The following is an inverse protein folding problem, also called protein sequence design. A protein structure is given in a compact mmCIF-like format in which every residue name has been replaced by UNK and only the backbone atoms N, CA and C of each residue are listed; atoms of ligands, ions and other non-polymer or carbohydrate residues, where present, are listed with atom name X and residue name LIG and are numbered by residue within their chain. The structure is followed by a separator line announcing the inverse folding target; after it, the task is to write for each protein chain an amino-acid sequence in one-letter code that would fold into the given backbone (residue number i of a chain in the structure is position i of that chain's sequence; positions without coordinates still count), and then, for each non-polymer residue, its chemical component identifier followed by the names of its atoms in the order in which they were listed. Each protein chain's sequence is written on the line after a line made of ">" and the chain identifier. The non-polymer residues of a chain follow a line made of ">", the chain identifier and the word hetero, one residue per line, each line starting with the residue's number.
data_IF_779021063926
#
_entry.id   IF_779021063926
#
_cell.length_a   1.000
_cell.length_b   1.000
_cell.length_c   1.000
_cell.angle_alpha   90.00
_cell.angle_beta   90.00
_cell.angle_gamma   90.00
#
_symmetry.space_group_name_H-M   'P 1'
#
loop_
_entity.id
_entity.type
_entity.pdbx_description
1 polymer ?
#
# COMPACT_ATOMS: atom_id res chain seq x y z
N UNK A 1 -13.57 6.64 -43.50
CA UNK A 1 -13.83 5.11 -44.16
C UNK A 1 -14.47 4.41 -43.25
N UNK A 2 -15.09 3.19 -43.85
CA UNK A 2 -16.27 2.68 -43.04
C UNK A 2 -15.06 1.28 -41.85
N UNK A 3 -15.39 1.69 -40.89
CA UNK A 3 -14.94 0.43 -39.48
C UNK A 3 -14.72 -0.80 -40.02
N UNK A 4 -14.11 -1.32 -40.06
CA UNK A 4 -13.80 -3.00 -40.26
C UNK A 4 -14.76 -3.76 -39.41
N UNK A 5 -15.31 -4.76 -39.42
CA UNK A 5 -15.83 -5.69 -38.27
C UNK A 5 -15.06 -6.14 -37.73
N UNK A 6 -15.62 -6.14 -36.62
CA UNK A 6 -14.83 -6.70 -35.25
C UNK A 6 -14.36 -7.77 -35.53
N UNK A 7 -15.18 -9.46 -35.76
CA UNK A 7 -14.51 -10.56 -36.21
C UNK A 7 -13.70 -10.21 -37.36
N UNK A 8 -13.56 -9.47 -38.28
CA UNK A 8 -12.18 -9.73 -38.88
C UNK A 8 -10.86 -8.79 -38.52
N UNK A 9 -11.73 -7.85 -37.56
CA UNK A 9 -10.00 -7.31 -36.66
C UNK A 9 -9.45 -8.31 -35.91
N UNK A 10 -10.41 -9.33 -35.39
CA UNK A 10 -9.54 -10.43 -34.65
C UNK A 10 -9.64 -11.95 -35.43
N UNK A 11 -9.78 -11.79 -36.88
CA UNK A 11 -9.76 -12.55 -37.98
C UNK A 11 -10.14 -13.98 -37.65
N UNK A 12 -11.31 -14.20 -37.12
CA UNK A 12 -12.30 -15.29 -36.85
C UNK A 12 -13.43 -15.08 -37.23
N UNK A 13 -14.00 -16.35 -37.19
CA UNK A 13 -15.86 -16.28 -38.10
C UNK A 13 -16.71 -15.60 -36.47
N UNK A 14 -17.78 -15.23 -37.29
CA UNK A 14 -19.35 -14.66 -36.24
C UNK A 14 -19.85 -16.27 -35.56
N UNK A 15 -19.62 -17.07 -35.94
CA UNK A 15 -19.94 -18.00 -34.92
C UNK A 15 -18.44 -18.71 -33.59
N UNK A 16 -17.53 -17.91 -33.49
CA UNK A 16 -16.51 -18.09 -32.57
C UNK A 16 -16.81 -18.16 -30.86
N UNK A 17 -16.42 -19.19 -30.32
CA UNK A 17 -16.89 -19.13 -29.30
C UNK A 17 -15.68 -18.53 -28.34
N UNK A 18 -16.09 -18.42 -26.85
CA UNK A 18 -15.60 -17.56 -26.27
C UNK A 18 -13.86 -17.55 -26.10
N UNK A 19 -13.75 -18.51 -25.96
CA UNK A 19 -12.42 -19.36 -26.04
C UNK A 19 -11.54 -18.86 -27.10
N UNK A 20 -11.88 -18.76 -28.56
CA UNK A 20 -11.29 -18.71 -29.64
C UNK A 20 -11.09 -16.87 -29.92
N UNK A 21 -12.15 -16.32 -29.15
CA UNK A 21 -11.82 -14.84 -29.20
C UNK A 21 -11.20 -14.35 -28.26
N UNK A 22 -10.74 -14.85 -27.17
CA UNK A 22 -9.45 -14.57 -26.56
C UNK A 22 -8.49 -15.23 -26.70
N UNK A 23 -8.29 -16.24 -27.67
CA UNK A 23 -7.09 -16.91 -28.09
C UNK A 23 -6.66 -16.02 -28.83
N UNK A 24 -7.96 -15.21 -30.16
CA UNK A 24 -6.90 -14.60 -31.29
C UNK A 24 -6.70 -13.26 -30.84
N UNK A 25 -7.82 -12.77 -29.93
CA UNK A 25 -7.10 -11.28 -29.43
C UNK A 25 -5.85 -11.77 -28.46
N UNK A 26 -5.46 -12.74 -27.77
CA UNK A 26 -3.80 -12.73 -27.35
C UNK A 26 -2.59 -12.63 -28.42
N UNK A 27 -3.13 -13.62 -29.50
CA UNK A 27 -2.18 -13.45 -30.48
C UNK A 27 -2.31 -12.32 -31.25
N UNK A 28 -3.21 -11.22 -31.96
CA UNK A 28 -2.98 -10.05 -31.76
C UNK A 28 -2.71 -8.95 -31.16
N UNK A 29 -2.90 -8.92 -30.25
CA UNK A 29 -2.44 -8.12 -28.78
C UNK A 29 -1.16 -8.23 -28.92
N UNK A 30 -0.55 -9.36 -28.69
CA UNK A 30 1.16 -9.26 -28.45
C UNK A 30 1.54 -8.92 -29.26
N UNK A 31 1.06 -9.41 -31.07
CA UNK A 31 1.52 -9.03 -32.48
C UNK A 31 1.88 -7.33 -32.56
N UNK A 32 1.23 -7.02 -32.45
CA UNK A 32 0.93 -5.44 -32.58
C UNK A 32 0.97 -4.60 -31.31
N UNK A 33 1.64 -5.27 -29.82
CA UNK A 33 1.88 -4.67 -28.91
C UNK A 33 3.39 -3.28 -29.29
N UNK A 34 2.51 -2.29 -28.47
CA UNK A 34 3.45 -0.89 -28.48
C UNK A 34 5.23 -1.28 -28.25
N UNK A 35 5.26 -2.07 -26.93
CA UNK A 35 6.60 -2.92 -26.49
C UNK A 35 7.57 -3.08 -27.61
N UNK A 36 6.76 -4.01 -28.18
CA UNK A 36 7.52 -4.51 -29.65
C UNK A 36 7.49 -4.23 -31.12
N UNK A 37 6.69 -3.03 -31.36
CA UNK A 37 6.90 -1.77 -32.45
C UNK A 37 7.01 -0.42 -32.02
N UNK A 38 8.14 -0.49 -31.18
CA UNK A 38 8.14 1.13 -30.68
C UNK A 38 8.25 1.76 -32.41
N UNK A 39 7.65 2.63 -31.84
CA UNK A 39 6.92 3.84 -33.16
C UNK A 39 6.58 3.86 -34.08
N UNK A 40 5.67 2.55 -34.54
CA UNK A 40 4.95 2.02 -35.37
C UNK A 40 3.52 2.39 -35.04
N UNK A 41 3.40 3.70 -35.64
CA UNK A 41 2.10 4.59 -35.97
C UNK A 41 0.76 3.30 -36.42
N UNK A 42 1.47 1.91 -37.35
CA UNK A 42 0.11 1.36 -38.01
C UNK A 42 0.04 -0.05 -36.92
N UNK A 43 0.72 -0.19 -36.16
CA UNK A 43 0.82 -0.79 -34.97
C UNK A 43 -0.15 -0.41 -34.17
N UNK A 44 0.22 0.69 -33.32
CA UNK A 44 -0.48 1.49 -32.58
C UNK A 44 -2.11 1.76 -33.22
N UNK A 45 -2.64 2.19 -34.33
CA UNK A 45 -4.07 1.88 -34.69
C UNK A 45 -4.49 0.91 -34.83
N UNK A 46 -3.92 -0.34 -35.18
CA UNK A 46 -4.14 -1.80 -34.90
C UNK A 46 -4.18 -2.54 -33.63
N UNK A 47 -3.56 -2.13 -32.81
CA UNK A 47 -3.70 -2.40 -31.29
C UNK A 47 -5.14 -2.07 -30.65
N UNK A 48 -5.41 -0.94 -30.93
CA UNK A 48 -6.57 0.26 -30.60
C UNK A 48 -7.78 -0.83 -30.80
N UNK A 49 -7.67 -0.78 -32.39
CA UNK A 49 -9.17 -1.69 -33.05
C UNK A 49 -8.95 -3.32 -32.67
N UNK A 50 -7.56 -3.36 -32.26
CA UNK A 50 -8.08 -5.08 -31.53
C UNK A 50 -8.24 -5.22 -30.63
N UNK A 51 -8.01 -4.20 -29.68
CA UNK A 51 -8.72 -3.97 -28.16
C UNK A 51 -10.17 -3.31 -28.08
N UNK A 52 -10.43 -2.73 -28.91
CA UNK A 52 -12.31 -2.31 -28.86
C UNK A 52 -12.99 -3.63 -29.35
N UNK A 53 -12.08 -4.24 -30.75
CA UNK A 53 -13.13 -5.57 -31.17
C UNK A 53 -13.26 -6.79 -30.22
N UNK A 54 -12.10 -6.76 -29.32
CA UNK A 54 -12.12 -7.42 -27.90
C UNK A 54 -12.47 -7.08 -26.78
N UNK A 55 -13.15 -5.82 -26.59
CA UNK A 55 -14.10 -5.14 -25.82
C UNK A 55 -15.73 -5.57 -25.57
N UNK A 56 -15.67 -6.02 -27.12
CA UNK A 56 -17.44 -5.45 -27.20
C UNK A 56 -18.07 -6.89 -27.82
N UNK A 57 -16.58 -8.25 -28.08
CA UNK A 57 -17.27 -9.62 -28.31
C UNK A 57 -16.55 -10.33 -26.98
N UNK A 58 -16.32 -10.05 -26.10
CA UNK A 58 -16.33 -10.63 -25.10
C UNK A 58 -16.94 -10.76 -24.30
N UNK A 59 -17.73 -10.22 -24.15
CA UNK A 59 -19.05 -9.55 -23.69
C UNK A 59 -20.26 -10.04 -24.33
N UNK A 60 -21.15 -11.38 -23.95
CA UNK A 60 -22.36 -11.82 -24.64
C UNK A 60 -23.71 -11.01 -24.70
N UNK A 61 -23.71 -10.16 -24.06
CA UNK A 61 -25.23 -8.91 -24.31
C UNK A 61 -24.13 -7.93 -25.05
N UNK A 62 -22.78 -7.59 -25.14
CA UNK A 62 -22.12 -6.29 -25.99
C UNK A 62 -22.27 -7.42 -27.35
N UNK A 63 -21.77 -8.56 -27.91
CA UNK A 63 -21.86 -9.14 -28.67
C UNK A 63 -22.78 -9.35 -30.01
N UNK A 64 -24.17 -10.03 -28.66
CA UNK A 64 -25.86 -10.02 -28.95
C UNK A 64 -25.98 -8.61 -29.84
N UNK A 65 -25.44 -7.41 -29.75
CA UNK A 65 -26.04 -6.08 -29.88
C UNK A 65 -25.18 -5.54 -30.85
N UNK A 66 -23.88 -5.95 -30.76
CA UNK A 66 -23.09 -5.83 -32.03
C UNK A 66 -23.73 -6.82 -33.48
N UNK A 67 -23.85 -8.35 -33.14
CA UNK A 67 -24.31 -8.96 -34.01
C UNK A 67 -25.25 -8.17 -34.60
N UNK A 68 -26.23 -7.94 -34.02
CA UNK A 68 -28.18 -7.10 -34.59
C UNK A 68 -27.91 -5.90 -35.05
N UNK A 69 -26.99 -4.81 -34.70
CA UNK A 69 -27.22 -3.72 -35.07
C UNK A 69 -25.46 -3.04 -35.55
N UNK A 70 -24.42 -4.10 -35.28
CA UNK A 70 -23.34 -3.62 -36.08
C UNK A 70 -22.82 -2.52 -35.43
N UNK A 71 -21.74 -1.69 -36.04
CA UNK A 71 -21.24 -0.95 -34.90
C UNK A 71 -22.02 0.44 -35.02
N UNK A 72 -23.46 0.71 -35.18
CA UNK A 72 -24.42 1.45 -35.02
C UNK A 72 -24.60 1.45 -33.76
N UNK A 73 -24.42 -0.12 -33.35
CA UNK A 73 -25.38 -0.18 -31.81
C UNK A 73 -24.33 0.82 -31.07
N UNK A 74 -22.90 1.13 -31.25
CA UNK A 74 -22.27 1.92 -30.10
C UNK A 74 -21.60 3.15 -30.86
N UNK A 75 -22.15 3.57 -31.99
CA UNK A 75 -22.60 5.05 -32.44
C UNK A 75 -22.98 5.93 -31.78
N UNK A 76 -24.58 5.85 -31.51
CA UNK A 76 -25.34 6.79 -31.15
C UNK A 76 -25.60 7.37 -29.46
N UNK A 77 -24.24 7.19 -29.21
CA UNK A 77 -24.05 7.67 -27.76
C UNK A 77 -23.48 8.95 -27.92
N UNK A 78 -23.14 9.35 -29.24
CA UNK A 78 -22.34 10.65 -29.14
C UNK A 78 -22.92 11.74 -29.96
N UNK A 79 -23.96 12.49 -29.32
CA UNK A 79 -23.96 13.42 -29.71
C UNK A 79 -23.71 14.86 -29.20
N UNK A 80 -22.38 15.27 -29.88
CA UNK A 80 -22.19 16.93 -29.21
C UNK A 80 -20.83 16.80 -29.21
N UNK A 81 -20.18 17.96 -29.78
CA UNK A 81 -19.15 18.82 -30.02
C UNK A 81 -17.56 18.25 -30.56
N UNK A 82 -17.19 18.91 -31.28
CA UNK A 82 -15.75 18.67 -31.89
C UNK A 82 -14.58 19.15 -30.65
N UNK A 83 -13.80 18.01 -29.60
CA UNK A 83 -12.86 19.20 -29.32
C UNK A 83 -12.11 17.90 -28.23
N UNK A 84 -11.13 17.48 -28.86
CA UNK A 84 -9.65 17.48 -28.25
C UNK A 84 -9.93 15.63 -27.76
N UNK A 85 -9.13 15.05 -28.70
CA UNK A 85 -8.82 13.08 -27.81
C UNK A 85 -7.23 13.61 -28.00
N UNK A 86 -7.12 13.61 -26.23
CA UNK A 86 -5.69 13.18 -26.42
C UNK A 86 -5.74 12.30 -24.62
N UNK A 87 -5.33 11.51 -24.72
CA UNK A 87 -4.51 10.75 -23.37
C UNK A 87 -5.55 9.91 -22.36
N UNK A 88 -6.10 9.24 -22.51
CA UNK A 88 -6.83 8.90 -21.12
C UNK A 88 -8.08 7.65 -21.13
N UNK A 89 -7.09 6.43 -21.92
CA UNK A 89 -9.12 5.42 -22.86
C UNK A 89 -8.82 4.20 -22.10
N UNK A 90 -8.25 4.40 -20.56
CA UNK A 90 -8.54 3.01 -19.96
C UNK A 90 -9.20 2.76 -18.92
N UNK A 91 -9.91 4.14 -18.51
CA UNK A 91 -11.09 4.11 -17.60
C UNK A 91 -12.40 4.86 -17.52
N UNK A 92 -12.65 5.76 -18.80
CA UNK A 92 -13.86 6.48 -18.88
C UNK A 92 -14.88 5.80 -19.48
N UNK A 93 -14.47 4.56 -20.52
CA UNK A 93 -15.82 3.92 -20.88
C UNK A 93 -16.24 2.66 -20.58
N UNK A 94 -15.33 2.76 -19.04
CA UNK A 94 -16.13 1.26 -18.12
C UNK A 94 -17.29 2.21 -17.03
N UNK A 95 -17.30 3.46 -16.68
CA UNK A 95 -17.76 4.58 -16.38
C UNK A 95 -18.90 4.52 -16.91
N UNK A 96 -19.27 5.11 -18.68
CA UNK A 96 -19.78 5.28 -19.07
C UNK A 96 -20.85 4.75 -19.51
N UNK A 97 -20.50 3.06 -19.74
CA UNK A 97 -21.02 2.60 -19.86
C UNK A 97 -21.89 1.49 -18.95
N UNK A 98 -21.78 1.94 -17.77
CA UNK A 98 -22.31 2.08 -16.01
C UNK A 98 -23.30 2.55 -15.83
N UNK A 99 -22.89 3.94 -16.75
CA UNK A 99 -24.04 4.77 -16.72
C UNK A 99 -25.31 4.83 -17.90
N UNK A 100 -24.99 4.17 -18.41
CA UNK A 100 -25.99 3.70 -19.38
C UNK A 100 -26.47 2.71 -19.73
N UNK A 101 -25.89 1.54 -19.32
CA UNK A 101 -27.34 0.32 -18.97
C UNK A 101 -27.30 -0.46 -18.01
N UNK A 102 -26.35 0.47 -17.33
CA UNK A 102 -26.85 0.06 -15.59
C UNK A 102 -27.88 0.45 -15.25
N UNK A 103 -28.70 1.58 -16.08
CA UNK A 103 -29.90 2.14 -15.77
C UNK A 103 -31.19 1.36 -15.95
N UNK A 104 -30.82 0.14 -17.07
CA UNK A 104 -31.92 -0.72 -17.25
C UNK A 104 -31.99 -1.91 -16.53
N UNK A 105 -30.94 -2.39 -15.91
CA UNK A 105 -30.64 -3.54 -15.78
C UNK A 105 -31.25 -3.47 -13.20
N UNK A 106 -31.89 -2.82 -13.04
CA UNK A 106 -31.93 -3.26 -11.59
C UNK A 106 -32.41 -1.28 -11.16
N UNK A 107 -32.99 -1.10 -11.17
CA UNK A 107 -33.62 0.00 -10.15
C UNK A 107 -34.20 -0.83 -9.06
N UNK A 108 -33.18 -1.43 -8.26
CA UNK A 108 -33.72 -1.61 -6.86
C UNK A 108 -33.98 -0.59 -6.14
N UNK A 109 -35.12 -0.14 -5.82
CA UNK A 109 -35.33 1.42 -4.82
C UNK A 109 -34.23 0.81 -3.92
N UNK A 110 -33.40 1.60 -4.05
CA UNK A 110 -32.15 2.01 -3.11
C UNK A 110 -33.10 2.34 -2.04
N UNK A 111 -33.18 1.22 -0.96
CA UNK A 111 -33.74 0.64 0.08
C UNK A 111 -33.29 2.14 1.42
N UNK A 112 -32.43 3.32 1.13
CA UNK A 112 -31.90 4.03 1.86
C UNK A 112 -31.20 3.59 2.73
N UNK A 113 -30.76 2.71 3.08
CA UNK A 113 -29.75 1.85 3.79
C UNK A 113 -28.22 1.94 3.07
N UNK A 114 -27.25 2.36 4.07
CA UNK A 114 -26.18 2.81 3.88
C UNK A 114 -25.23 2.15 4.74
N UNK A 115 -24.42 1.96 4.44
CA UNK A 115 -22.66 1.01 4.78
C UNK A 115 -22.37 2.14 5.88
N UNK A 116 -21.95 1.67 7.07
CA UNK A 116 -21.32 2.42 7.69
C UNK A 116 -19.51 2.97 7.51
N UNK A 117 -19.55 4.17 8.34
CA UNK A 117 -18.23 4.58 7.80
C UNK A 117 -17.10 3.72 8.35
N UNK A 118 -15.83 3.38 7.83
CA UNK A 118 -14.62 2.56 8.14
C UNK A 118 -14.05 3.54 9.02
N UNK A 119 -13.70 3.23 9.92
CA UNK A 119 -12.97 3.33 11.00
C UNK A 119 -11.36 3.31 10.70
N UNK A 120 -10.58 4.36 11.21
CA UNK A 120 -8.73 3.92 11.39
C UNK A 120 -8.31 4.12 12.67
N UNK A 121 -7.82 3.04 12.99
CA UNK A 121 -6.94 2.93 14.55
C UNK A 121 -5.49 3.25 14.18
N UNK A 122 -4.81 3.73 14.76
CA UNK A 122 -2.70 4.15 14.92
C UNK A 122 -2.54 3.13 16.10
N UNK A 123 -1.93 2.23 15.39
CA UNK A 123 -0.91 1.55 16.97
C UNK A 123 0.18 1.31 16.82
N UNK A 124 0.86 2.00 17.76
CA UNK A 124 2.24 1.52 18.17
C UNK A 124 2.87 0.18 18.44
N UNK A 125 3.90 -0.15 18.15
CA UNK A 125 4.42 -1.64 19.16
C UNK A 125 5.90 -1.50 18.82
N UNK A 126 6.21 -2.11 20.15
CA UNK A 126 7.46 -2.69 20.06
C UNK A 126 8.45 -3.27 18.37
N UNK A 127 9.40 -3.48 18.41
CA UNK A 127 10.33 -4.39 17.71
C UNK A 127 10.18 -5.93 18.11
N UNK A 128 10.25 -5.83 19.46
CA UNK A 128 10.23 -7.43 20.29
C UNK A 128 8.53 -7.58 20.39
N UNK A 129 7.62 -6.75 19.94
CA UNK A 129 6.31 -7.35 20.21
C UNK A 129 6.10 -7.58 18.45
N UNK A 130 6.81 -6.60 17.36
CA UNK A 130 6.64 -7.42 15.97
C UNK A 130 7.43 -8.81 15.73
N UNK A 131 8.50 -9.14 16.55
CA UNK A 131 8.63 -10.34 16.44
C UNK A 131 8.13 -11.43 17.02
N UNK A 132 7.88 -11.48 18.30
CA UNK A 132 6.99 -12.41 19.33
C UNK A 132 5.45 -13.02 18.23
N UNK A 133 4.80 -11.51 17.56
CA UNK A 133 3.48 -11.49 17.60
C UNK A 133 2.98 -11.17 18.97
N UNK A 134 1.67 -9.98 18.83
CA UNK A 134 1.27 -9.76 20.13
C UNK A 134 -0.34 -9.95 20.07
N UNK A 135 -1.58 -10.44 21.17
CA UNK A 135 -2.42 -10.25 21.05
C UNK A 135 -3.15 -8.73 22.27
N UNK A 136 -3.25 -7.74 21.22
CA UNK A 136 -4.15 -6.37 21.72
C UNK A 136 -5.02 -6.20 21.88
N UNK A 137 -5.35 -5.53 23.40
CA UNK A 137 -6.84 -5.01 23.52
C UNK A 137 -6.93 -3.53 23.00
N UNK A 138 -7.55 -3.13 22.12
CA UNK A 138 -7.88 -1.55 21.97
C UNK A 138 -8.98 -0.90 22.15
N UNK A 139 -9.23 -0.16 22.71
CA UNK A 139 -10.56 0.31 22.88
C UNK A 139 -10.70 1.79 21.85
N UNK A 140 -12.19 1.49 21.74
CA UNK A 140 -12.42 2.52 20.42
C UNK A 140 -14.19 3.26 20.58
N UNK A 141 -14.14 4.26 20.22
CA UNK A 141 -15.10 4.95 20.40
C UNK A 141 -15.92 5.12 19.19
N UNK A 142 -17.02 4.46 19.10
CA UNK A 142 -17.94 3.47 17.82
C UNK A 142 -19.42 4.11 17.54
N UNK A 143 -19.85 4.33 16.61
CA UNK A 143 -21.41 4.41 16.93
C UNK A 143 -21.75 2.96 16.33
N UNK A 144 -22.95 2.50 17.47
CA UNK A 144 -23.58 1.48 17.36
C UNK A 144 -24.66 1.46 16.98
N UNK A 145 -25.47 0.70 16.70
CA UNK A 145 -27.02 0.43 16.60
C UNK A 145 -27.79 0.65 18.03
N UNK A 146 -28.58 1.70 17.79
CA UNK A 146 -29.23 2.02 18.70
C UNK A 146 -29.77 1.05 19.17
N UNK A 147 -30.03 0.06 20.68
CA UNK A 147 -30.73 -1.02 21.09
C UNK A 147 -32.54 -0.53 21.34
N UNK A 148 -32.85 0.75 21.77
CA UNK A 148 -33.75 1.22 22.18
C UNK A 148 -34.80 1.09 20.84
N UNK A 149 -34.41 1.35 19.86
CA UNK A 149 -35.11 1.56 18.36
C UNK A 149 -34.70 0.89 17.60
N UNK A 150 -33.46 -0.47 17.85
CA UNK A 150 -32.95 -1.10 16.72
C UNK A 150 -32.58 -0.62 15.47
N UNK A 151 -32.08 1.00 15.91
CA UNK A 151 -31.70 1.33 14.40
C UNK A 151 -32.50 2.17 13.18
N UNK A 152 -34.28 2.53 14.09
CA UNK A 152 -35.15 3.15 13.61
C UNK A 152 -35.47 4.61 13.62
N UNK A 153 -34.36 4.96 14.35
CA UNK A 153 -34.71 6.25 15.16
C UNK A 153 -35.97 6.69 16.01
N UNK A 154 -37.10 5.80 15.73
CA UNK A 154 -38.55 5.91 16.43
C UNK A 154 -38.49 5.27 17.22
N UNK A 155 -39.22 5.95 18.25
CA UNK A 155 -39.90 5.86 19.48
C UNK A 155 -39.78 3.69 19.43
N UNK A 156 -39.84 3.36 20.45
CA UNK A 156 -40.60 1.74 20.64
C UNK A 156 -41.92 1.78 20.20
N UNK A 157 -42.38 1.00 19.84
CA UNK A 157 -43.53 0.96 18.87
C UNK A 157 -44.25 1.86 18.25
N UNK A 158 -43.48 2.88 17.70
CA UNK A 158 -44.09 3.92 16.10
C UNK A 158 -42.57 3.46 15.09
N UNK A 159 -43.60 3.62 14.10
CA UNK A 159 -42.32 3.30 12.59
C UNK A 159 -42.20 4.49 11.99
N UNK A 160 -40.97 4.64 11.32
CA UNK A 160 -40.88 5.96 10.59
C UNK A 160 -41.68 6.47 9.52
N UNK A 161 -42.59 7.22 8.87
CA UNK A 161 -43.36 7.18 8.29
C UNK A 161 -42.31 8.15 6.67
N UNK A 162 -43.03 7.49 5.48
CA UNK A 162 -42.48 8.28 4.28
C UNK A 162 -42.34 9.80 4.10
N UNK A 163 -41.36 10.35 3.47
CA UNK A 163 -41.37 12.08 3.86
C UNK A 163 -42.36 12.28 2.48
N UNK A 164 -43.43 12.87 3.18
CA UNK A 164 -44.39 13.24 2.28
C UNK A 164 -44.01 13.94 1.18
N UNK A 165 -43.04 14.65 1.37
CA UNK A 165 -42.42 16.10 0.29
C UNK A 165 -41.51 15.28 -0.69
N UNK A 166 -40.32 14.36 -0.36
CA UNK A 166 -39.67 13.79 -1.27
C UNK A 166 -40.43 12.45 -1.94
N UNK A 167 -41.61 11.99 -1.02
CA UNK A 167 -42.22 10.44 -1.23
C UNK A 167 -41.24 9.52 -1.23
N UNK A 168 -39.72 10.01 -0.04
CA UNK A 168 -38.96 8.62 0.21
C UNK A 168 -37.81 8.82 -0.60
N UNK A 169 -37.47 9.90 -1.87
CA UNK A 169 -36.52 9.85 -1.97
C UNK A 169 -35.34 10.59 -1.57
N UNK A 170 -35.34 11.15 -0.55
CA UNK A 170 -34.22 12.78 0.18
C UNK A 170 -34.60 13.84 -0.25
N UNK A 171 -34.51 13.89 -1.81
CA UNK A 171 -34.47 15.30 -2.15
C UNK A 171 -35.31 15.44 -3.12
N UNK A 172 -35.54 16.92 -3.52
CA UNK A 172 -36.54 17.10 -4.45
C UNK A 172 -35.87 18.13 -5.16
N UNK A 173 -36.69 17.67 -6.85
CA UNK A 173 -36.31 18.05 -7.75
C UNK A 173 -37.04 19.59 -8.12
N UNK A 174 -36.14 20.65 -8.45
CA UNK A 174 -36.75 22.09 -8.89
C UNK A 174 -36.30 22.28 -10.08
N UNK A 175 -37.43 22.37 -11.19
CA UNK A 175 -37.19 22.18 -12.85
C UNK A 175 -37.76 23.72 -12.64
N UNK A 176 -36.64 24.31 -13.26
CA UNK A 176 -36.34 26.28 -13.93
C UNK A 176 -36.12 25.36 -14.78
N UNK A 177 -36.90 26.27 -16.14
CA UNK A 177 -36.81 25.81 -17.85
C UNK A 177 -35.87 24.69 -18.27
N UNK A 178 -35.29 24.60 -18.60
CA UNK A 178 -33.85 23.15 -18.91
C UNK A 178 -33.24 23.12 -18.15
N UNK A 179 -33.29 23.57 -16.98
CA UNK A 179 -32.45 23.23 -15.81
C UNK A 179 -32.66 22.48 -14.87
N UNK A 180 -32.92 21.07 -14.31
CA UNK A 180 -32.77 20.28 -12.87
C UNK A 180 -32.04 20.60 -12.07
N UNK A 181 -32.65 21.22 -11.21
CA UNK A 181 -31.78 21.40 -9.88
C UNK A 181 -32.21 20.39 -8.87
N UNK A 182 -31.76 19.76 -8.40
CA UNK A 182 -31.74 18.91 -7.34
C UNK A 182 -31.29 19.07 -5.65
N UNK A 183 -32.05 18.97 -4.61
CA UNK A 183 -31.39 19.90 -3.85
C UNK A 183 -31.73 18.51 -2.72
N UNK A 184 -30.98 18.61 -1.68
CA UNK A 184 -31.90 17.53 -0.10
C UNK A 184 -32.42 18.42 0.51
N UNK A 185 -34.02 17.17 0.60
CA UNK A 185 -35.38 17.45 0.91
C UNK A 185 -35.05 18.63 2.68
N UNK A 186 -35.65 19.42 2.74
CA UNK A 186 -35.73 20.36 3.51
C UNK A 186 -36.17 19.84 4.99
N UNK A 187 -37.52 18.70 4.75
CA UNK A 187 -38.18 18.26 5.62
C UNK A 187 -37.44 17.18 6.27
N UNK A 188 -36.82 16.03 5.34
CA UNK A 188 -36.40 15.02 6.04
C UNK A 188 -35.26 14.99 6.03
N UNK A 189 -33.99 15.86 5.80
CA UNK A 189 -32.51 16.60 5.29
C UNK A 189 -31.79 14.93 5.04
N UNK A 190 -32.80 14.93 3.96
CA UNK A 190 -32.17 13.29 3.22
C UNK A 190 -32.32 12.14 3.40
N UNK A 191 -33.09 11.88 4.66
CA UNK A 191 -33.86 10.56 5.23
C UNK A 191 -34.90 9.77 4.41
N UNK A 192 -35.09 10.62 3.59
CA UNK A 192 -36.13 10.13 2.40
C UNK A 192 -37.96 9.92 3.63
N UNK A 193 -37.73 9.67 5.07
CA UNK A 193 -38.37 9.69 5.92
C UNK A 193 -38.26 10.72 7.19
N UNK A 194 -39.79 10.93 7.35
CA UNK A 194 -40.08 11.23 8.60
C UNK A 194 -40.73 10.61 10.22
N UNK A 195 -39.79 11.15 11.23
CA UNK A 195 -40.25 10.49 12.67
C UNK A 195 -40.91 11.36 13.39
N UNK A 196 -42.16 11.22 13.57
CA UNK A 196 -42.43 11.90 14.50
C UNK A 196 -42.47 12.09 15.85
N UNK A 197 -42.32 11.11 16.08
CA UNK A 197 -42.18 10.55 17.74
C UNK A 197 -40.53 10.08 17.73
N UNK A 198 -39.29 11.22 18.08
CA UNK A 198 -37.74 10.06 17.89
C UNK A 198 -38.01 9.23 19.40
N UNK A 199 -36.48 8.73 19.10
CA UNK A 199 -36.34 7.52 19.90
C UNK A 199 -35.51 8.72 21.16
N UNK A 200 -35.71 8.64 22.21
CA UNK A 200 -35.30 9.38 23.60
C UNK A 200 -33.56 9.18 23.68
N UNK A 201 -33.29 7.84 23.86
CA UNK A 201 -31.86 7.32 23.83
C UNK A 201 -30.69 7.53 22.39
N UNK A 202 -31.47 7.91 21.50
CA UNK A 202 -30.77 8.37 20.27
C UNK A 202 -30.77 9.24 19.32
N UNK A 203 -32.44 10.29 20.40
CA UNK A 203 -32.59 11.45 19.33
C UNK A 203 -32.84 11.71 18.31
N UNK A 204 -33.19 10.25 17.38
CA UNK A 204 -34.02 9.91 15.95
C UNK A 204 -32.82 9.62 15.25
N UNK A 205 -31.32 10.03 15.32
CA UNK A 205 -30.56 9.04 14.81
C UNK A 205 -30.04 7.26 13.97
N UNK A 206 -31.09 6.98 15.09
CA UNK A 206 -31.16 5.20 15.08
C UNK A 206 -29.56 4.49 15.58
N UNK A 207 -28.91 5.38 15.58
CA UNK A 207 -27.27 5.17 15.95
C UNK A 207 -26.78 5.93 18.26
N UNK A 208 -25.67 5.19 18.41
CA UNK A 208 -25.40 5.76 19.57
C UNK A 208 -24.07 5.13 19.75
N UNK A 209 -23.10 6.84 20.26
CA UNK A 209 -21.52 6.40 20.49
C UNK A 209 -21.71 5.64 21.88
N UNK A 210 -20.67 4.59 21.49
CA UNK A 210 -20.21 3.59 22.96
C UNK A 210 -18.77 3.36 22.30
N UNK A 211 -17.87 3.51 24.19
CA UNK A 211 -16.62 2.44 23.83
C UNK A 211 -16.93 1.01 23.18
N UNK A 212 -15.96 0.44 22.67
CA UNK A 212 -15.70 -1.05 22.24
C UNK A 212 -14.53 -1.39 22.65
N UNK A 213 -14.33 -2.62 23.55
CA UNK A 213 -12.83 -2.96 23.18
C UNK A 213 -13.27 -4.28 22.68
N UNK A 214 -11.71 -4.21 21.69
CA UNK A 214 -11.37 -5.43 20.88
C UNK A 214 -10.01 -5.87 21.01
N UNK A 215 -10.57 -7.17 20.61
CA UNK A 215 -8.97 -7.42 21.03
C UNK A 215 -8.63 -8.22 19.34
N UNK A 216 -7.52 -7.74 18.94
CA UNK A 216 -6.38 -7.66 17.95
C UNK A 216 -5.23 -8.69 18.12
N UNK A 217 -4.70 -9.42 17.27
CA UNK A 217 -4.04 -10.28 17.08
C UNK A 217 -3.29 -9.62 16.25
N UNK A 218 -1.89 -9.79 16.55
CA UNK A 218 -0.77 -9.11 15.97
C UNK A 218 0.17 -10.54 15.66
N UNK A 219 -0.11 -11.09 14.32
CA UNK A 219 0.95 -11.83 14.24
C UNK A 219 2.54 -11.80 14.36
N UNK A 220 3.65 -12.86 14.51
CA UNK A 220 5.15 -12.12 14.57
C UNK A 220 5.34 -11.80 13.01
N UNK A 221 6.62 -11.23 12.79
CA UNK A 221 6.89 -10.70 11.65
C UNK A 221 6.50 -9.79 11.07
N UNK A 222 5.16 -8.95 11.18
CA UNK A 222 4.68 -7.70 10.98
C UNK A 222 5.67 -6.52 10.76
N UNK A 223 5.58 -5.99 9.57
CA UNK A 223 6.61 -4.88 8.88
C UNK A 223 5.67 -3.61 9.63
N UNK A 224 6.55 -2.69 9.60
CA UNK A 224 6.01 -0.64 9.72
C UNK A 224 4.95 -0.75 8.11
N UNK A 225 4.10 0.15 8.90
CA UNK A 225 2.84 0.44 8.11
C UNK A 225 1.94 -0.37 7.86
N UNK A 226 2.51 -1.67 8.33
CA UNK A 226 1.13 -3.17 7.97
C UNK A 226 0.10 -2.71 8.47
N UNK A 227 -1.15 -2.99 8.13
CA UNK A 227 -2.52 -2.77 8.01
C UNK A 227 -3.30 -4.17 7.99
N UNK A 228 -3.95 -3.78 9.01
CA UNK A 228 -4.91 -5.59 10.04
C UNK A 228 -6.57 -4.64 9.77
N UNK A 229 -7.31 -5.74 9.15
CA UNK A 229 -9.01 -4.69 8.88
C UNK A 229 -9.59 -5.91 10.02
N UNK A 230 -10.37 -5.74 10.30
CA UNK A 230 -11.33 -6.08 11.21
C UNK A 230 -12.89 -6.09 10.58
N UNK A 231 -13.51 -6.71 10.14
CA UNK A 231 -14.16 -6.43 9.10
C UNK A 231 -15.52 -6.29 10.00
N UNK A 232 -16.27 -5.07 9.66
CA UNK A 232 -17.68 -5.11 10.28
C UNK A 232 -17.26 -4.41 12.20
N UNK A 233 -16.08 -3.95 12.23
CA UNK A 233 -15.71 -3.40 13.88
C UNK A 233 -15.78 -1.87 13.23
N UNK A 234 -16.23 -1.72 12.31
CA UNK A 234 -16.18 -0.01 12.01
C UNK A 234 -17.88 0.77 12.63
N UNK A 235 -18.19 1.69 11.94
CA UNK A 235 -19.69 2.45 12.66
C UNK A 235 -20.60 1.74 11.88
N UNK A 236 -21.99 1.52 12.81
CA UNK A 236 -23.09 0.77 12.64
C UNK A 236 -23.35 1.67 11.01
N UNK A 237 -23.64 0.90 10.00
CA UNK A 237 -24.79 1.29 9.52
C UNK A 237 -25.96 2.19 9.81
N UNK A 238 -26.48 3.06 8.94
CA UNK A 238 -27.75 3.42 8.41
C UNK A 238 -29.26 2.94 8.10
N UNK A 239 -29.86 3.14 8.85
CA UNK A 239 -31.23 2.08 8.74
C UNK A 239 -30.90 0.87 8.67
N UNK A 240 -30.07 -0.10 9.51
CA UNK A 240 -30.04 -1.20 8.70
C UNK A 240 -29.38 -1.50 8.11
N UNK A 241 -28.28 -0.50 7.24
CA UNK A 241 -27.13 -1.26 6.58
C UNK A 241 -25.82 -1.86 7.21
N UNK A 242 -25.24 -2.74 6.74
CA UNK A 242 -24.55 -3.04 7.07
C UNK A 242 -23.34 -1.95 8.34
N UNK A 243 -22.62 -2.82 8.79
CA UNK A 243 -21.67 -1.95 9.23
C UNK A 243 -19.94 -1.37 8.67
N UNK A 244 -19.24 -1.00 9.10
CA UNK A 244 -18.52 -0.44 8.29
C UNK A 244 -16.79 -1.29 8.95
N UNK A 245 -15.98 -1.04 8.48
CA UNK A 245 -14.94 -2.05 8.91
C UNK A 245 -13.49 -1.11 9.38
N UNK A 246 -12.77 -1.82 10.59
CA UNK A 246 -11.76 -1.67 11.04
C UNK A 246 -10.61 -1.82 10.55
N UNK A 247 -9.56 -0.35 10.27
CA UNK A 247 -8.48 -0.28 9.81
C UNK A 247 -7.54 -0.32 10.65
N UNK A 248 -6.39 -1.03 11.31
CA UNK A 248 -5.69 -0.60 12.41
C UNK A 248 -3.88 -0.72 11.34
N UNK A 249 -4.16 0.53 11.99
CA UNK A 249 -2.19 0.92 10.85
C UNK A 249 -1.20 0.27 12.08
N UNK A 250 -0.29 -0.07 12.08
CA UNK A 250 1.11 -0.49 12.69
C UNK A 250 2.02 0.35 12.54
N UNK A 251 2.54 0.79 13.83
CA UNK A 251 3.80 1.62 13.42
C UNK A 251 4.81 0.56 14.49
N UNK A 252 5.88 0.98 14.10
CA UNK A 252 6.65 -0.03 14.77
C UNK A 252 7.89 1.19 15.28
N UNK A 253 7.69 1.16 16.62
CA UNK A 253 8.94 1.95 17.35
C UNK A 253 10.89 2.17 17.24
N UNK A 254 10.92 2.93 17.12
CA UNK A 254 12.87 2.89 17.12
C UNK A 254 13.15 1.92 18.32
N UNK A 255 13.91 1.08 17.71
CA UNK A 255 14.85 -0.05 18.80
C UNK A 255 16.31 0.82 19.39
N UNK A 256 16.50 0.94 20.72
CA UNK A 256 18.42 1.59 21.24
C UNK A 256 19.07 1.10 20.18
N UNK A 257 19.17 -0.55 19.91
CA UNK A 257 20.18 -0.99 19.57
C UNK A 257 20.09 -1.61 17.91
N UNK A 258 19.21 -2.08 17.80
CA UNK A 258 18.56 -3.01 16.52
C UNK A 258 17.82 -2.33 15.54
N UNK A 259 18.13 -1.89 14.37
CA UNK A 259 18.05 -1.11 12.87
C UNK A 259 16.98 -2.45 12.21
N UNK A 260 16.13 -2.72 11.99
CA UNK A 260 15.30 -3.71 11.19
C UNK A 260 15.53 -3.22 9.53
N UNK A 261 15.64 -4.16 8.42
CA UNK A 261 15.79 -3.93 7.03
C UNK A 261 15.81 -5.17 6.90
N UNK A 262 13.83 -5.03 6.63
CA UNK A 262 13.22 -6.50 6.09
C UNK A 262 12.75 -6.86 6.99
N UNK A 263 13.48 -8.42 6.68
CA UNK A 263 13.85 -9.91 7.60
C UNK A 263 14.68 -9.74 8.46
N UNK A 264 15.97 -8.71 8.47
CA UNK A 264 17.05 -8.18 8.87
C UNK A 264 17.24 -7.26 10.13
N UNK A 265 18.09 -8.21 10.74
CA UNK A 265 18.74 -7.04 11.89
C UNK A 265 19.70 -6.17 11.69
N UNK A 266 20.09 -5.27 11.94
CA UNK A 266 21.27 -4.60 12.07
C UNK A 266 21.54 -3.88 13.40
N UNK A 267 22.64 -4.55 14.10
CA UNK A 267 23.52 -3.66 15.24
C UNK A 267 24.90 -3.22 14.76
N UNK A 268 25.00 -2.17 15.71
CA UNK A 268 26.40 -1.37 15.96
C UNK A 268 27.08 -1.72 17.26
N UNK A 269 28.09 -2.48 17.23
CA UNK A 269 28.83 -2.71 18.72
C UNK A 269 29.76 -2.11 18.83
N UNK A 270 30.47 -1.45 19.89
CA UNK A 270 31.88 -0.87 19.64
C UNK A 270 32.38 -2.07 20.72
N UNK A 271 33.26 -1.76 19.40
CA UNK A 271 34.90 -2.95 20.52
C UNK A 271 35.86 -2.37 20.63
N UNK A 272 36.60 -2.63 21.56
CA UNK A 272 37.74 -2.16 22.11
C UNK A 272 39.03 -2.63 20.79
N UNK A 273 40.08 -1.34 20.74
CA UNK A 273 41.18 -1.34 19.42
C UNK A 273 41.84 -2.53 19.79
N UNK A 274 42.88 -3.01 21.29
CA UNK A 274 42.89 -4.23 21.53
C UNK A 274 41.94 -5.55 21.01
N UNK A 275 41.01 -5.54 21.30
CA UNK A 275 39.91 -6.57 21.37
C UNK A 275 40.06 -6.83 19.37
N UNK A 276 40.01 -5.53 18.70
CA UNK A 276 40.24 -5.85 16.97
C UNK A 276 41.31 -6.10 16.99
N UNK A 277 42.43 -5.50 17.50
CA UNK A 277 43.93 -6.42 16.80
C UNK A 277 44.49 -7.84 17.30
N UNK A 278 43.90 -8.11 18.55
CA UNK A 278 44.15 -9.04 18.99
C UNK A 278 43.49 -10.49 18.56
N UNK A 279 42.21 -10.07 18.32
CA UNK A 279 40.94 -10.54 17.67
C UNK A 279 40.77 -11.23 19.66
N UNK A 280 39.53 -11.97 19.57
CA UNK A 280 38.37 -12.19 20.51
C UNK A 280 36.93 -12.35 20.67
N UNK A 281 36.14 -12.26 21.63
CA UNK A 281 34.93 -12.57 21.58
C UNK A 281 34.18 -12.03 22.25
N UNK A 282 32.91 -11.23 21.68
CA UNK A 282 31.88 -10.53 22.49
C UNK A 282 30.59 -11.06 22.81
N UNK A 283 29.47 -10.42 23.40
CA UNK A 283 28.14 -10.89 23.69
C UNK A 283 27.79 -10.16 22.80
N UNK A 284 26.64 -10.58 21.91
CA UNK A 284 25.06 -9.56 21.82
C UNK A 284 23.90 -9.99 21.88
N UNK A 285 23.09 -8.91 22.22
CA UNK A 285 21.96 -9.16 22.85
C UNK A 285 21.43 -9.40 21.25
N UNK A 286 20.33 -10.90 21.39
CA UNK A 286 19.22 -11.09 20.06
C UNK A 286 17.92 -10.43 20.63
N UNK A 287 17.16 -10.52 19.98
CA UNK A 287 15.61 -9.61 19.94
C UNK A 287 14.65 -10.40 20.17
N UNK A 288 14.95 -11.66 20.69
CA UNK A 288 14.30 -12.77 21.61
C UNK A 288 14.71 -12.96 22.98
N UNK A 289 15.81 -11.73 23.12
CA UNK A 289 16.18 -11.31 24.71
C UNK A 289 17.24 -12.38 25.05
N UNK A 290 17.52 -13.25 24.19
CA UNK A 290 18.94 -14.19 24.54
C UNK A 290 20.25 -13.71 24.34
N UNK A 291 21.74 -13.93 24.32
CA UNK A 291 22.42 -13.58 24.26
C UNK A 291 23.35 -14.65 23.25
N UNK A 292 24.11 -14.19 22.43
CA UNK A 292 25.11 -14.86 21.35
C UNK A 292 26.61 -14.22 21.60
N UNK A 293 27.21 -15.17 20.95
CA UNK A 293 28.55 -15.05 20.71
C UNK A 293 29.28 -14.89 19.51
N UNK A 294 29.41 -13.37 19.47
CA UNK A 294 30.29 -12.95 18.56
C UNK A 294 32.14 -13.45 18.34
N UNK A 295 32.61 -13.95 17.27
CA UNK A 295 34.18 -14.11 17.48
C UNK A 295 34.68 -13.13 16.20
N UNK A 296 35.65 -12.85 16.85
CA UNK A 296 36.95 -11.70 16.52
C UNK A 296 37.75 -11.99 15.76
N UNK A 297 38.01 -12.52 14.40
CA UNK A 297 39.36 -12.24 14.17
C UNK A 297 40.22 -11.40 14.74
N UNK A 298 41.70 -11.27 14.58
CA UNK A 298 42.70 -10.44 14.55
C UNK A 298 43.22 -9.47 13.79
N UNK A 299 43.09 -8.34 13.33
CA UNK A 299 43.09 -7.68 12.59
C UNK A 299 41.84 -7.41 12.57
N UNK A 300 40.65 -7.25 12.72
CA UNK A 300 39.19 -6.83 12.26
C UNK A 300 39.43 -5.40 12.18
N UNK A 301 38.82 -4.87 11.13
CA UNK A 301 38.56 -3.25 10.93
C UNK A 301 37.45 -2.84 11.21
N UNK A 302 37.46 -1.32 11.64
CA UNK A 302 35.99 -0.76 11.77
C UNK A 302 35.07 -0.78 10.54
N UNK A 303 33.87 -1.07 11.05
CA UNK A 303 33.01 -0.86 9.80
C UNK A 303 32.47 -2.78 9.37
N UNK A 304 33.71 -3.93 9.63
CA UNK A 304 33.39 -5.15 9.56
C UNK A 304 31.83 -5.83 10.20
N UNK A 305 31.28 -6.43 9.20
CA UNK A 305 30.10 -6.77 9.51
C UNK A 305 29.99 -8.50 9.84
N UNK A 306 29.74 -9.02 11.03
CA UNK A 306 29.34 -11.01 10.96
C UNK A 306 27.82 -10.58 10.92
N UNK A 307 27.62 -12.08 9.96
CA UNK A 307 26.19 -12.16 10.06
C UNK A 307 25.87 -13.69 11.12
N UNK A 308 25.13 -13.21 11.68
CA UNK A 308 24.60 -14.33 12.50
C UNK A 308 23.08 -15.15 12.14
N UNK A 309 23.35 -16.38 11.42
CA UNK A 309 22.22 -16.72 10.71
C UNK A 309 20.94 -16.73 11.51
N UNK A 310 19.89 -16.79 11.00
CA UNK A 310 18.29 -16.68 11.06
C UNK A 310 18.34 -16.24 12.50
N UNK A 311 18.56 -15.15 13.40
CA UNK A 311 18.76 -14.19 14.25
C UNK A 311 18.37 -12.61 14.14
N UNK A 312 17.45 -12.78 12.42
CA UNK A 312 16.68 -11.61 12.64
C UNK A 312 15.32 -11.73 12.47
N UNK A 313 14.31 -10.83 12.17
CA UNK A 313 13.09 -11.02 12.33
C UNK A 313 11.97 -11.85 11.68
N UNK A 314 11.27 -12.63 12.45
CA UNK A 314 10.35 -13.80 11.33
C UNK A 314 10.11 -12.94 10.32
N UNK A 315 9.84 -14.20 9.03
CA UNK A 315 8.84 -13.47 7.95
C UNK A 315 7.25 -14.24 7.85
N UNK A 316 6.80 -13.16 8.13
CA UNK A 316 4.94 -12.76 8.03
C UNK A 316 4.74 -14.60 7.54
N UNK A 317 3.69 -15.55 7.88
CA UNK A 317 3.24 -16.30 7.51
C UNK A 317 4.36 -17.42 6.65
N UNK A 318 5.63 -17.34 6.90
CA UNK A 318 6.64 -18.20 6.42
C UNK A 318 7.01 -18.82 8.19
N UNK A 319 7.77 -19.84 8.13
CA UNK A 319 9.07 -20.62 8.96
C UNK A 319 10.25 -20.32 8.81
N UNK A 320 10.87 -19.25 7.60
CA UNK A 320 11.92 -18.83 8.09
C UNK A 320 11.96 -17.36 9.07
N UNK A 321 13.35 -17.21 9.07
CA UNK A 321 13.60 -16.10 9.58
C UNK A 321 14.96 -15.39 8.87
N UNK A 322 14.78 -14.01 8.87
CA UNK A 322 16.31 -13.43 8.94
C UNK A 322 16.98 -13.18 9.34
N UNK A 323 18.49 -12.86 9.17
CA UNK A 323 19.60 -12.51 9.43
C UNK A 323 20.01 -11.14 10.95
N UNK A 324 20.93 -11.51 11.28
CA UNK A 324 21.14 -10.72 12.51
C UNK A 324 22.93 -10.15 11.62
N UNK A 325 22.87 -8.59 11.37
CA UNK A 325 24.28 -8.56 11.14
C UNK A 325 24.43 -7.61 11.70
N UNK A 326 25.58 -7.78 12.45
CA UNK A 326 26.62 -7.56 13.53
C UNK A 326 27.81 -6.21 13.08
N UNK A 327 27.49 -5.18 13.16
CA UNK A 327 28.50 -4.36 12.54
C UNK A 327 29.62 -3.46 14.01
N UNK A 328 30.92 -4.08 13.76
CA UNK A 328 32.11 -3.51 14.58
C UNK A 328 32.48 -2.11 14.45
N UNK A 329 32.20 -1.47 15.36
CA UNK A 329 32.99 -0.21 15.20
C UNK A 329 33.80 0.06 16.08
N UNK A 330 35.61 0.11 15.83
CA UNK A 330 36.81 0.17 16.51
C UNK A 330 36.85 1.08 17.74
N UNK A 331 36.35 1.44 18.88
CA UNK A 331 36.80 2.21 19.92
C UNK A 331 38.09 2.68 20.14
N UNK A 332 38.42 4.10 19.55
CA UNK A 332 39.71 4.54 20.30
C UNK A 332 39.54 4.97 21.82
N UNK A 333 40.64 4.45 22.48
CA UNK A 333 40.44 4.68 23.72
C UNK A 333 40.66 6.14 24.74
N UNK A 334 39.81 7.07 24.92
CA UNK A 334 40.28 8.50 25.57
C UNK A 334 40.51 8.66 27.37
N UNK A 335 41.06 9.61 27.48
CA UNK A 335 41.53 9.62 28.70
C UNK A 335 42.56 8.43 29.60
N UNK A 336 43.63 8.27 28.32
CA UNK A 336 44.93 7.61 28.62
C UNK A 336 45.45 7.83 29.42
N UNK A 337 45.97 6.93 31.10
CA UNK A 337 46.88 7.23 31.74
C UNK A 337 48.11 7.24 31.68
N UNK A 338 48.87 7.70 32.00
CA UNK A 338 50.63 8.05 31.96
C UNK A 338 51.11 6.55 31.12
N UNK A 339 50.55 5.23 32.05
CA UNK A 339 51.52 3.67 31.27
C UNK A 339 50.70 3.37 30.13
N UNK A 340 49.34 3.91 29.58
CA UNK A 340 49.32 3.49 28.61
C UNK A 340 49.56 4.69 27.80
N UNK A 341 49.79 5.66 27.61
CA UNK A 341 50.35 6.47 26.41
C UNK A 341 51.75 6.13 26.09
N UNK A 342 52.77 5.40 27.46
CA UNK A 342 54.01 4.89 27.26
C UNK A 342 53.99 3.71 26.04
N UNK A 343 52.76 2.63 26.82
CA UNK A 343 52.64 1.49 26.01
C UNK A 343 52.58 1.80 24.26
N UNK A 344 51.47 3.09 24.22
CA UNK A 344 51.23 2.93 22.96
C UNK A 344 52.29 3.68 22.44
N UNK A 345 53.01 4.46 22.69
CA UNK A 345 53.83 4.98 21.54
C UNK A 345 54.96 3.72 21.34
N UNK A 346 55.26 3.28 22.27
CA UNK A 346 56.46 1.96 22.46
C UNK A 346 55.75 0.64 20.83
N UNK A 347 54.20 0.84 21.53
CA UNK A 347 53.93 0.13 20.06
C UNK A 347 54.04 0.74 18.67
N UNK A 348 53.87 1.97 18.96
CA UNK A 348 54.29 2.92 17.77
C UNK A 348 55.63 3.11 17.03
N UNK A 349 56.63 2.51 17.66
CA UNK A 349 57.79 2.32 17.08
C UNK A 349 57.95 1.21 16.86
N UNK A 350 57.57 -0.01 17.34
CA UNK A 350 57.37 -1.40 16.78
C UNK A 350 57.03 -1.39 15.42
N UNK A 351 55.77 -0.33 14.91
CA UNK A 351 54.70 -0.62 13.88
C UNK A 351 55.64 -0.58 12.99
N UNK A 352 55.04 -1.50 11.82
CA UNK A 352 55.44 -1.45 10.51
C UNK A 352 54.65 -1.19 9.22
N UNK A 353 55.31 -1.22 8.37
CA UNK A 353 54.31 -0.84 7.02
C UNK A 353 53.63 -2.35 6.56
N UNK A 354 53.81 -3.12 7.31
CA UNK A 354 53.04 -4.88 7.22
C UNK A 354 51.96 -5.06 8.49
N UNK A 355 52.53 -3.93 9.52
CA UNK A 355 51.43 -3.50 10.98
C UNK A 355 50.18 -2.71 10.36
N UNK A 356 50.24 -1.77 9.35
CA UNK A 356 49.30 -0.55 9.37
C UNK A 356 49.52 -0.69 8.06
N UNK A 357 49.09 -1.30 6.92
CA UNK A 357 49.61 -1.42 5.26
C UNK A 357 48.77 -0.20 4.61
N UNK A 358 46.68 -0.09 5.33
CA UNK A 358 46.29 1.01 4.91
C UNK A 358 47.00 2.20 4.66
N UNK A 359 47.02 3.21 6.08
CA UNK A 359 48.02 4.33 6.41
C UNK A 359 49.11 4.29 5.65
N UNK A 360 50.16 3.33 5.56
CA UNK A 360 51.55 3.36 4.84
C UNK A 360 51.24 3.59 3.76
N UNK A 361 50.64 2.18 2.73
CA UNK A 361 49.88 2.69 1.55
C UNK A 361 49.53 4.36 0.98
N UNK A 362 48.30 4.32 1.97
CA UNK A 362 47.67 5.71 1.81
C UNK A 362 48.86 7.13 1.36
N UNK A 363 49.69 7.36 2.07
CA UNK A 363 51.00 8.37 2.69
C UNK A 363 51.67 8.16 1.41
N UNK A 364 51.92 6.47 1.08
CA UNK A 364 53.02 6.40 -0.13
C UNK A 364 52.44 6.91 -1.58
N UNK A 365 51.36 6.58 -1.66
CA UNK A 365 50.47 7.15 -2.78
C UNK A 365 50.33 8.73 -2.50
N UNK A 366 50.55 9.10 -1.03
CA UNK A 366 50.11 10.86 -1.46
C UNK A 366 51.40 12.10 -1.52
N UNK A 367 52.55 10.97 -1.55
CA UNK A 367 53.96 11.11 -1.84
C UNK A 367 54.10 11.03 -3.24
N UNK A 368 53.94 10.29 -3.59
CA UNK A 368 54.19 9.78 -5.38
C UNK A 368 53.49 11.15 -5.98
N UNK A 369 51.59 11.29 -5.70
CA UNK A 369 51.33 11.70 -6.64
C UNK A 369 51.90 13.66 -5.95
N UNK A 370 52.02 13.90 -5.38
CA UNK A 370 53.08 15.47 -5.11
C UNK A 370 54.51 15.26 -5.57
N UNK A 371 55.15 14.10 -5.79
CA UNK A 371 56.36 14.23 -6.90
C UNK A 371 56.51 14.46 -7.89
N UNK A 372 55.08 13.63 -8.56
CA UNK A 372 54.63 13.94 -9.74
C UNK A 372 54.32 15.49 -10.41
N UNK A 373 53.36 16.15 -9.44
CA UNK A 373 53.19 17.60 -9.18
C UNK A 373 54.45 18.73 -9.25
N UNK A 374 55.53 18.27 -9.01
CA UNK A 374 56.41 18.47 -8.73
C UNK A 374 57.16 18.44 -9.71
N UNK A 375 57.35 17.32 -10.71
CA UNK A 375 57.96 16.51 -11.88
C UNK A 375 57.30 17.82 -13.19
N UNK A 376 56.31 18.17 -13.11
CA UNK A 376 55.73 18.96 -14.11
C UNK A 376 56.08 20.74 -14.12
N UNK A 377 56.31 21.10 -13.35
CA UNK A 377 57.03 22.30 -12.84
C UNK A 377 58.59 22.79 -13.74
N UNK A 378 59.30 21.64 -13.75
CA UNK A 378 60.72 21.87 -14.23
C UNK A 378 61.16 21.31 -15.77
N UNK A 379 59.47 21.96 -17.10
CA UNK A 379 59.58 21.42 -17.92
C UNK A 379 59.49 22.78 -18.64
N UNK A 380 59.14 23.68 -18.33
CA UNK A 380 58.89 24.98 -18.83
C UNK A 380 59.46 26.27 -18.49
N UNK A 381 60.70 26.43 -18.60
CA UNK A 381 61.74 27.23 -18.79
C UNK A 381 62.68 27.46 -20.19
#
# INVERSE_FOLDING_TARGET
>A
MAKRCYYETLAIDRTASDGEIKTAFRKHAMQFHPDRNPGDKTAEVRFKEINEAYEVLKDPDKRAAYDRFGHAAFEHGMGGGPAGFGADFGTTFSDLFEGIFGMSAGRGRSSGRERGADLRYNMEITLQEAFNGKTAQIRIPTSVTCEACSGSGAKAGTKPKTCPMCGGHGRVRHTQGFFTLERTCPNCHGRGQSIDTPCASCAGSGRVTRERTLSVNIPAGVEDGTRIRLAGEGEAGVRGGPPGDLYIFLSIGAHPFFQREGADLHCRVPVSMVTASLGGEFEVPTIDGGKTKVKVPEGTQSGRRFRLAGKGMPVLRSRQSGDMYVQVVVETPQKLTKRQRELLLEFERLSSIETQPESSGFFGKVKDFLDGLGAGRATSA
#
